data_IF_569448964086
#
_entry.id   IF_569448964086
#
_cell.length_a   1.000
_cell.length_b   1.000
_cell.length_c   1.000
_cell.angle_alpha   90.00
_cell.angle_beta   90.00
_cell.angle_gamma   90.00
#
_symmetry.space_group_name_H-M   'P 1'
#
loop_
_entity.id
_entity.type
_entity.pdbx_description
1 polymer ?
#
# COMPACT_ATOMS: atom_id res chain seq x y z
N UNK A 1 -3.28 -11.58 -17.53
CA UNK A 1 -4.55 -11.86 -16.64
C UNK A 1 -3.41 -11.57 -15.02
N UNK A 2 -3.56 -10.16 -14.53
CA UNK A 2 -2.94 -9.95 -13.25
C UNK A 2 -3.75 -8.97 -12.52
N UNK A 3 -5.12 -8.80 -12.86
CA UNK A 3 -6.36 -7.79 -11.81
C UNK A 3 -6.70 -8.78 -10.36
N UNK A 4 -6.73 -9.50 -10.45
CA UNK A 4 -7.57 -10.63 -9.44
C UNK A 4 -6.74 -10.38 -8.12
N UNK A 5 -5.17 -9.87 -7.87
CA UNK A 5 -4.50 -10.27 -6.81
C UNK A 5 -4.53 -8.38 -6.00
N UNK A 6 -5.08 -7.80 -6.82
CA UNK A 6 -5.55 -6.29 -6.45
C UNK A 6 -5.73 -5.69 -5.44
N UNK A 7 -7.33 -6.64 -5.55
CA UNK A 7 -8.58 -6.46 -4.23
C UNK A 7 -8.35 -6.72 -3.39
N UNK A 8 -8.01 -7.49 -2.80
CA UNK A 8 -8.06 -7.51 -1.32
C UNK A 8 -7.41 -6.10 -0.45
N UNK A 9 -6.75 -5.47 -0.79
CA UNK A 9 -6.15 -4.24 -0.57
C UNK A 9 -7.09 -2.97 -1.00
N UNK A 10 -7.86 -2.75 -1.85
CA UNK A 10 -8.52 -1.83 -2.51
C UNK A 10 -10.22 -2.17 -2.28
N UNK A 11 -10.56 -3.39 -1.71
CA UNK A 11 -11.86 -3.87 -0.84
C UNK A 11 -12.11 -2.41 -0.21
N UNK A 12 -10.95 -2.33 1.09
CA UNK A 12 -11.12 -1.55 1.85
C UNK A 12 -11.79 0.16 1.20
N UNK A 13 -11.23 0.34 0.46
CA UNK A 13 -11.65 2.03 -0.47
C UNK A 13 -12.42 1.43 -0.73
N UNK A 14 -13.10 0.28 -1.37
CA UNK A 14 -14.04 0.39 -2.47
C UNK A 14 -15.44 1.02 -1.95
N UNK A 15 -16.00 1.58 -0.66
CA UNK A 15 -17.00 1.90 -0.10
C UNK A 15 -16.64 3.58 0.04
N UNK A 16 -15.52 3.94 -0.21
CA UNK A 16 -15.23 5.25 -0.63
C UNK A 16 -14.87 6.08 -1.61
N UNK A 17 -14.89 5.08 -2.82
CA UNK A 17 -14.17 5.36 -4.31
C UNK A 17 -14.77 4.41 -5.97
N UNK A 18 -14.99 5.74 -6.64
CA UNK A 18 -15.50 4.87 -7.74
C UNK A 18 -14.30 3.95 -8.15
N UNK A 19 -15.08 2.87 -8.48
CA UNK A 19 -13.79 1.92 -9.68
C UNK A 19 -12.81 2.22 -10.67
N UNK A 20 -12.94 3.46 -11.25
CA UNK A 20 -11.68 4.28 -11.99
C UNK A 20 -10.55 4.97 -11.20
N UNK A 21 -11.38 5.37 -10.15
CA UNK A 21 -10.56 5.80 -8.62
C UNK A 21 -9.81 4.67 -8.55
N UNK A 22 -10.21 3.24 -8.01
CA UNK A 22 -9.82 2.59 -6.95
C UNK A 22 -8.72 1.75 -8.05
N UNK A 23 -8.68 1.90 -9.70
CA UNK A 23 -7.89 1.33 -10.70
C UNK A 23 -6.59 2.38 -10.17
N UNK A 24 -6.74 3.63 -10.65
CA UNK A 24 -5.36 4.74 -10.15
C UNK A 24 -4.87 4.48 -8.95
N UNK A 25 -6.00 4.43 -7.83
CA UNK A 25 -4.85 3.60 -6.64
C UNK A 25 -3.88 2.48 -6.54
N UNK A 26 -4.38 1.42 -7.19
CA UNK A 26 -4.10 -0.06 -7.30
C UNK A 26 -2.27 0.65 -8.03
N UNK A 27 -2.77 1.59 -9.47
CA UNK A 27 -0.91 1.55 -9.52
C UNK A 27 -0.40 2.21 -9.44
N UNK A 28 -0.72 3.26 -8.22
CA UNK A 28 0.14 3.85 -6.92
C UNK A 28 0.59 2.76 -6.29
N UNK A 29 -0.26 2.03 -5.48
CA UNK A 29 0.35 1.10 -4.69
C UNK A 29 1.29 -0.05 -5.40
N UNK A 30 1.39 -0.40 -6.35
CA UNK A 30 2.27 -1.24 -7.13
C UNK A 30 3.40 -0.25 -7.57
N UNK A 31 3.23 0.93 -7.87
CA UNK A 31 4.80 1.68 -7.91
C UNK A 31 4.99 2.17 -7.66
N UNK A 32 4.74 2.51 -6.37
CA UNK A 32 5.38 2.94 -4.85
C UNK A 32 6.03 1.82 -4.28
N UNK A 33 5.43 0.32 -4.21
CA UNK A 33 6.02 -1.01 -3.73
C UNK A 33 7.49 -0.81 -4.25
N UNK A 34 7.16 -1.36 -6.02
CA UNK A 34 8.45 -1.54 -7.09
C UNK A 34 9.60 -0.54 -6.87
N UNK A 35 9.24 0.95 -6.59
CA UNK A 35 10.02 1.79 -6.00
C UNK A 35 11.20 1.33 -4.97
N UNK A 36 10.51 0.63 -4.27
CA UNK A 36 12.04 0.14 -2.84
C UNK A 36 12.40 -1.29 -3.22
N UNK A 37 11.46 -2.05 -3.94
CA UNK A 37 11.49 -3.63 -4.07
C UNK A 37 10.40 -4.21 -4.82
N UNK A 38 10.41 -4.75 -5.72
CA UNK A 38 9.80 -5.51 -6.50
C UNK A 38 9.52 -6.77 -6.04
N UNK A 39 10.09 -7.64 -5.41
CA UNK A 39 10.25 -8.77 -4.95
C UNK A 39 9.14 -9.04 -3.50
N UNK A 40 8.93 -7.51 -3.12
CA UNK A 40 8.55 -7.68 -2.07
C UNK A 40 6.59 -8.03 -1.86
N UNK A 41 6.05 -9.32 -1.90
CA UNK A 41 4.79 -9.34 -2.41
C UNK A 41 3.91 -8.30 -0.45
N UNK A 42 2.82 -7.34 -1.02
CA UNK A 42 2.70 -6.47 0.15
C UNK A 42 1.67 -7.18 0.55
N UNK A 43 0.78 -8.65 -0.08
CA UNK A 43 -0.53 -9.50 0.41
C UNK A 43 0.21 -10.13 1.97
N UNK A 44 1.53 -10.67 2.07
CA UNK A 44 2.42 -11.53 3.46
C UNK A 44 2.15 -10.63 4.40
N UNK A 45 2.06 -9.35 3.86
CA UNK A 45 2.19 -8.01 5.74
C UNK A 45 0.92 -7.60 5.52
N UNK A 46 -0.20 -7.71 4.94
CA UNK A 46 -1.55 -7.61 4.58
C UNK A 46 -2.26 -6.66 6.15
N UNK A 47 -1.68 -6.92 7.17
CA UNK A 47 -2.37 -6.20 8.69
C UNK A 47 -1.38 -4.48 8.45
N UNK A 48 -0.36 -4.19 8.51
CA UNK A 48 0.63 -3.37 8.05
C UNK A 48 0.22 -2.42 6.98
N UNK A 49 -0.30 -3.42 5.47
CA UNK A 49 -0.35 -2.76 4.48
C UNK A 49 -2.16 -2.12 4.53
N UNK A 50 -2.93 -2.74 4.57
CA UNK A 50 -4.56 -2.21 5.36
C UNK A 50 -4.36 -1.27 6.10
N UNK A 51 -3.87 -1.19 7.15
CA UNK A 51 -3.67 -0.32 8.62
C UNK A 51 -3.45 1.11 7.80
N UNK A 52 -2.37 1.15 7.19
CA UNK A 52 -1.48 2.10 6.43
C UNK A 52 -2.40 2.72 5.60
N UNK A 53 -3.47 2.06 4.85
CA UNK A 53 -4.67 2.36 3.77
C UNK A 53 -5.82 3.36 4.43
N UNK A 54 -6.26 2.41 5.21
CA UNK A 54 -7.28 2.92 6.36
C UNK A 54 -6.73 4.51 7.31
N UNK A 55 -5.57 4.47 7.76
CA UNK A 55 -5.23 5.78 7.80
C UNK A 55 -5.17 7.14 6.86
N UNK A 56 -4.62 6.67 5.70
CA UNK A 56 -4.65 7.38 4.56
C UNK A 56 -5.85 7.65 4.11
N UNK A 57 -6.80 7.31 4.31
CA UNK A 57 -8.47 7.05 3.70
C UNK A 57 -8.98 8.12 4.13
N UNK A 58 -9.13 7.66 5.84
CA UNK A 58 -9.08 8.68 6.88
C UNK A 58 -8.87 9.65 6.85
N UNK A 59 -7.75 10.19 6.86
CA UNK A 59 -7.28 11.65 6.55
C UNK A 59 -7.77 12.22 5.89
N UNK A 60 -7.74 11.55 4.45
CA UNK A 60 -8.13 11.99 3.01
C UNK A 60 -9.67 12.99 3.36
N UNK A 61 -10.34 11.79 3.81
CA UNK A 61 -12.02 11.78 3.81
C UNK A 61 -12.23 12.76 4.87
N UNK A 62 -11.16 13.13 5.87
CA UNK A 62 -11.79 14.46 6.57
C UNK A 62 -11.21 15.61 6.27
N UNK A 63 -11.04 15.55 4.81
CA UNK A 63 -10.35 16.94 4.41
C UNK A 63 -8.56 17.38 4.73
N UNK A 64 -7.86 16.40 5.81
CA UNK A 64 -6.88 17.52 6.29
C UNK A 64 -5.85 16.89 5.06
N UNK A 65 -5.71 16.67 3.99
CA UNK A 65 -5.09 16.31 3.16
C UNK A 65 -5.80 16.45 1.99
N UNK A 66 -5.19 17.03 0.45
CA UNK A 66 -5.97 17.10 -0.42
C UNK A 66 -5.82 16.53 -1.38
N UNK A 67 -4.39 16.01 -1.56
CA UNK A 67 -3.37 14.60 -2.53
C UNK A 67 -3.73 13.31 -2.02
N UNK A 68 -4.70 12.62 -2.19
CA UNK A 68 -4.93 11.13 -1.98
C UNK A 68 -3.99 10.16 -2.61
N UNK A 69 -3.19 11.10 -3.69
CA UNK A 69 -2.43 9.57 -4.54
C UNK A 69 -0.90 10.12 -3.96
N UNK A 70 -0.68 11.03 -3.57
CA UNK A 70 0.90 11.39 -3.06
C UNK A 70 0.52 10.80 -1.45
N UNK A 71 -0.29 10.61 -0.93
CA UNK A 71 -0.63 10.27 0.48
C UNK A 71 -0.27 8.87 0.41
N UNK A 72 -1.30 7.86 -0.16
CA UNK A 72 -1.10 6.82 -0.38
C UNK A 72 0.42 6.27 -1.09
N UNK A 73 0.84 7.13 -2.02
CA UNK A 73 2.48 6.96 -2.47
C UNK A 73 3.29 6.68 -1.30
N UNK A 74 3.25 7.61 -0.24
CA UNK A 74 3.90 8.09 0.64
C UNK A 74 4.06 6.56 1.81
N UNK A 75 2.86 6.13 1.87
CA UNK A 75 2.31 5.53 3.17
C UNK A 75 2.52 3.94 2.50
N UNK A 76 2.67 3.65 1.25
CA UNK A 76 2.86 2.13 0.79
C UNK A 76 4.76 2.55 0.77
N UNK A 77 5.01 3.33 0.34
CA UNK A 77 6.80 3.39 0.18
C UNK A 77 7.17 3.40 1.64
N UNK A 78 6.90 3.72 2.66
CA UNK A 78 7.25 3.41 4.15
C UNK A 78 6.91 2.18 4.54
N UNK A 79 5.64 1.56 4.19
CA UNK A 79 5.53 0.25 4.78
C UNK A 79 6.29 -0.94 4.02
N UNK A 80 6.69 -0.68 2.89
CA UNK A 80 7.67 -1.48 1.92
C UNK A 80 8.95 -1.54 2.25
N UNK A 81 9.30 -0.43 2.66
CA UNK A 81 10.45 -0.03 3.35
C UNK A 81 10.67 -0.50 4.49
N UNK A 82 9.98 -0.52 5.61
CA UNK A 82 10.03 -1.19 6.97
C UNK A 82 9.69 -2.96 6.67
N UNK A 83 8.91 -3.05 6.04
CA UNK A 83 8.90 -4.65 5.37
C UNK A 83 10.18 -5.10 5.11
N UNK A 84 11.35 -4.11 4.05
CA UNK A 84 12.28 -4.51 3.73
C UNK A 84 13.45 -4.74 4.57
N UNK A 85 13.45 -3.81 5.48
CA UNK A 85 14.43 -3.57 6.62
C UNK A 85 14.17 -4.88 7.68
N UNK A 86 12.90 -5.01 7.79
CA UNK A 86 12.71 -6.18 8.81
C UNK A 86 13.11 -7.36 8.10
N UNK A 87 12.94 -7.69 6.56
CA UNK A 87 13.88 -8.83 6.03
C UNK A 87 15.10 -8.91 5.83
N UNK A 88 15.31 -8.33 6.15
CA UNK A 88 17.49 -8.08 5.80
C UNK A 88 17.71 -8.35 7.65
N UNK A 89 17.20 -7.91 8.45
CA UNK A 89 16.98 -8.28 10.01
C UNK A 89 16.79 -9.38 9.80
N UNK A 90 16.02 -10.07 9.95
CA UNK A 90 15.95 -11.51 9.95
C UNK A 90 17.01 -12.34 9.40
N UNK A 91 17.19 -12.04 7.93
CA UNK A 91 18.55 -12.48 7.57
C UNK A 91 19.59 -12.85 7.94
N UNK A 92 20.10 -11.43 8.50
CA UNK A 92 21.33 -11.32 9.66
C UNK A 92 21.13 -11.76 11.04
N UNK A 93 20.28 -12.28 11.60
CA UNK A 93 19.90 -12.76 12.44
C UNK A 93 20.27 -14.16 12.23
N UNK A 94 19.98 -14.98 11.37
CA UNK A 94 20.16 -16.73 11.24
C UNK A 94 21.69 -16.89 10.81
N UNK A 95 22.73 -15.88 10.53
CA UNK A 95 23.85 -16.12 10.67
C UNK A 95 25.05 -15.83 11.82
#
# INVERSE_FOLDING_TARGET
MFLYNSESNLELASPFFKSSKLYQLSGIIFSSKASIDRNIVLEHHDSKNRKALLIVISVYKKGKVECLKLLVYTAIKRVTCSIKVKLIMEEAWEI
#
